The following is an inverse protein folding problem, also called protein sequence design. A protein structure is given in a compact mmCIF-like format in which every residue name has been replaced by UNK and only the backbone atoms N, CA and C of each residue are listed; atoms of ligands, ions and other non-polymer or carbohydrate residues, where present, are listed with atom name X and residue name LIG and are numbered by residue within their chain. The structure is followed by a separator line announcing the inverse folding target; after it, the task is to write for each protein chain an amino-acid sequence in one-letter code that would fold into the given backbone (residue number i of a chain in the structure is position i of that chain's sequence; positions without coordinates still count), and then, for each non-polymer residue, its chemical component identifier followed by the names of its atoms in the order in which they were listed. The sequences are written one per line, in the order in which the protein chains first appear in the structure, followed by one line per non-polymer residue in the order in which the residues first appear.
data_IF_695296415992
#
_entry.id   IF_695296415992
#
_cell.length_a   1.000
_cell.length_b   1.000
_cell.length_c   1.000
_cell.angle_alpha   90.00
_cell.angle_beta   90.00
_cell.angle_gamma   90.00
#
_symmetry.space_group_name_H-M   'P 1'
#
loop_
_entity.id
_entity.type
_entity.pdbx_description
1 polymer ?
#
# COMPACT_ATOMS: atom_id res chain seq x y z
N UNK A 1 28.11 -18.82 -54.44
CA UNK A 1 28.70 -19.41 -53.41
C UNK A 1 29.07 -18.36 -52.01
N UNK A 2 28.20 -18.18 -51.33
CA UNK A 2 27.91 -16.85 -50.64
C UNK A 2 28.52 -17.49 -49.21
N UNK A 3 29.23 -16.92 -48.29
CA UNK A 3 29.37 -17.43 -46.89
C UNK A 3 28.47 -17.07 -46.33
N UNK A 4 28.23 -18.11 -44.85
CA UNK A 4 27.65 -18.12 -44.13
C UNK A 4 27.91 -17.48 -42.55
N UNK A 5 27.36 -16.19 -42.42
CA UNK A 5 27.63 -15.79 -41.36
C UNK A 5 27.21 -17.10 -40.10
N UNK A 6 28.65 -16.95 -39.27
CA UNK A 6 29.31 -18.04 -38.11
C UNK A 6 28.51 -17.66 -36.88
N UNK A 7 27.90 -18.66 -36.06
CA UNK A 7 26.76 -18.71 -34.65
C UNK A 7 28.06 -18.98 -33.65
N UNK A 8 28.13 -17.71 -33.62
CA UNK A 8 28.86 -17.14 -32.13
C UNK A 8 27.89 -17.33 -30.71
N UNK A 9 27.88 -18.61 -29.99
CA UNK A 9 27.26 -18.15 -28.74
C UNK A 9 27.22 -17.26 -27.80
N UNK A 10 26.15 -17.04 -27.03
CA UNK A 10 26.28 -16.39 -26.21
C UNK A 10 26.46 -17.25 -24.83
N UNK A 11 27.37 -16.56 -24.11
CA UNK A 11 27.59 -17.99 -22.54
C UNK A 11 25.96 -17.00 -21.98
N UNK A 12 25.38 -18.36 -20.58
CA UNK A 12 24.45 -17.27 -20.34
C UNK A 12 25.32 -16.77 -18.71
N UNK A 13 24.25 -15.74 -18.90
CA UNK A 13 24.25 -14.55 -17.54
C UNK A 13 23.63 -15.09 -16.62
N UNK A 14 24.43 -16.12 -15.68
CA UNK A 14 23.74 -16.06 -13.93
C UNK A 14 22.77 -14.83 -13.85
N UNK A 15 21.39 -15.62 -13.88
CA UNK A 15 20.51 -14.50 -12.91
C UNK A 15 20.45 -14.68 -11.72
N UNK A 16 21.32 -14.33 -11.11
CA UNK A 16 21.50 -14.24 -9.62
C UNK A 16 20.40 -14.87 -9.07
N UNK A 17 21.03 -15.39 -8.32
CA UNK A 17 19.87 -15.96 -6.81
C UNK A 17 19.19 -14.62 -6.47
N UNK A 18 18.02 -14.78 -6.27
CA UNK A 18 17.56 -14.17 -5.16
C UNK A 18 17.53 -14.36 -4.00
N UNK A 19 18.97 -14.53 -3.16
CA UNK A 19 19.19 -15.17 -1.89
C UNK A 19 18.04 -13.86 -1.34
N UNK A 20 17.05 -14.43 -0.42
CA UNK A 20 16.64 -14.27 0.80
C UNK A 20 16.65 -13.33 1.37
N UNK A 21 15.40 -12.30 1.42
CA UNK A 21 15.34 -11.69 2.93
C UNK A 21 14.72 -12.02 3.71
N UNK A 22 16.13 -12.74 4.54
CA UNK A 22 16.06 -12.73 6.05
C UNK A 22 16.68 -11.31 6.41
N UNK A 23 15.26 -11.06 7.06
CA UNK A 23 15.95 -9.47 8.34
C UNK A 23 14.17 -9.42 8.72
N UNK A 24 14.37 -10.10 10.16
CA UNK A 24 13.81 -9.75 11.16
C UNK A 24 14.25 -8.43 11.62
N UNK A 25 14.01 -7.51 11.40
CA UNK A 25 14.55 -6.39 12.54
C UNK A 25 12.45 -5.48 12.65
N UNK A 26 12.55 -6.10 13.66
CA UNK A 26 11.13 -5.16 14.07
C UNK A 26 12.07 -3.90 14.81
N UNK A 27 12.17 -3.16 14.03
CA UNK A 27 12.46 -1.89 14.17
C UNK A 27 11.27 -1.02 14.45
N UNK A 28 11.11 -0.51 15.85
CA UNK A 28 9.68 0.59 16.07
C UNK A 28 9.94 1.93 15.08
N UNK A 29 8.94 1.49 14.26
CA UNK A 29 8.77 2.63 12.96
C UNK A 29 8.76 3.82 13.79
N UNK A 30 9.43 4.73 13.03
CA UNK A 30 9.58 6.01 13.66
C UNK A 30 8.48 6.79 13.81
N UNK A 31 8.22 7.44 14.86
CA UNK A 31 6.97 8.29 15.33
C UNK A 31 6.83 8.99 13.82
N UNK A 32 5.19 9.00 13.31
CA UNK A 32 5.15 9.33 12.17
C UNK A 32 5.33 11.00 11.87
N UNK A 33 5.65 11.69 11.10
CA UNK A 33 6.06 13.22 10.95
C UNK A 33 4.47 13.79 11.48
N UNK A 34 4.79 15.30 11.52
CA UNK A 34 3.98 16.26 11.97
C UNK A 34 2.63 15.71 10.04
N UNK A 35 2.08 15.64 10.44
CA UNK A 35 0.68 15.44 9.20
C UNK A 35 1.01 14.12 8.41
N UNK A 36 1.65 13.04 9.01
CA UNK A 36 1.81 11.75 8.33
C UNK A 36 0.76 11.04 9.13
N UNK A 37 0.07 11.34 10.44
CA UNK A 37 -1.23 10.38 11.15
C UNK A 37 -2.34 10.35 10.47
N UNK A 38 -2.20 8.75 10.34
CA UNK A 38 -3.57 8.15 9.47
C UNK A 38 -4.73 7.95 10.78
N UNK A 39 -5.96 7.80 10.23
CA UNK A 39 -6.96 7.85 11.55
C UNK A 39 -6.59 6.27 11.86
N UNK A 40 -6.73 5.86 12.52
CA UNK A 40 -6.56 4.60 13.44
C UNK A 40 -8.23 3.57 13.35
N UNK A 41 -9.03 4.32 12.78
CA UNK A 41 -10.01 3.78 11.90
C UNK A 41 -10.52 3.19 11.36
N UNK A 42 -10.40 4.56 9.91
CA UNK A 42 -10.62 4.56 8.28
C UNK A 42 -9.17 5.02 7.75
N UNK A 43 -8.29 4.95 8.07
CA UNK A 43 -7.27 5.22 7.21
C UNK A 43 -6.81 6.81 6.66
N UNK A 44 -7.73 7.50 6.86
CA UNK A 44 -7.71 8.66 6.08
C UNK A 44 -6.88 9.57 7.12
N UNK A 45 -6.21 10.67 6.59
CA UNK A 45 -5.42 11.66 7.48
C UNK A 45 -6.14 12.27 8.26
N UNK A 46 -5.71 12.55 9.39
CA UNK A 46 -5.95 12.97 10.83
C UNK A 46 -5.15 14.70 10.82
N UNK A 47 -6.16 15.48 10.55
CA UNK A 47 -5.62 17.11 10.45
C UNK A 47 -5.08 16.99 12.22
N UNK A 48 -3.64 17.58 11.85
CA UNK A 48 -2.99 18.16 13.02
C UNK A 48 -3.71 19.29 13.87
N UNK A 49 -4.52 19.03 15.09
CA UNK A 49 -4.61 19.86 16.10
C UNK A 49 -3.52 20.75 16.60
N UNK A 50 -3.87 22.04 16.65
CA UNK A 50 -2.83 22.79 17.25
C UNK A 50 -1.88 22.15 18.23
N UNK A 51 -1.19 22.93 19.37
CA UNK A 51 0.04 22.96 20.37
C UNK A 51 -0.96 21.66 21.53
N UNK A 52 -0.57 21.05 21.44
CA UNK A 52 -1.43 19.61 22.18
C UNK A 52 -1.12 18.15 21.70
N UNK A 53 -2.07 17.33 22.16
CA UNK A 53 -2.17 15.85 21.97
C UNK A 53 -2.34 15.59 20.90
N UNK A 54 -1.73 14.77 19.99
CA UNK A 54 -1.75 14.66 18.38
C UNK A 54 -3.42 14.06 18.67
N UNK A 55 -4.41 13.86 17.18
CA UNK A 55 -5.55 13.68 17.07
C UNK A 55 -5.24 12.14 16.75
N UNK A 56 -6.42 11.33 17.10
CA UNK A 56 -6.13 9.64 16.46
C UNK A 56 -7.35 9.54 15.44
N UNK A 57 -8.42 10.14 15.62
CA UNK A 57 -8.95 9.65 14.56
C UNK A 57 -9.45 11.21 13.89
N UNK A 58 -10.10 11.21 12.90
CA UNK A 58 -10.34 12.29 11.85
C UNK A 58 -11.77 12.98 12.58
N UNK A 59 -12.47 12.05 12.57
CA UNK A 59 -13.86 12.45 13.30
C UNK A 59 -14.51 12.06 14.56
N UNK A 60 -15.23 12.57 15.02
CA UNK A 60 -16.11 12.16 16.44
C UNK A 60 -16.77 10.78 15.91
N UNK A 61 -17.46 10.23 14.63
CA UNK A 61 -17.91 9.15 14.55
C UNK A 61 -17.16 7.98 14.39
N UNK A 62 -16.21 7.84 13.85
CA UNK A 62 -14.95 7.43 13.97
C UNK A 62 -14.21 7.06 14.88
N UNK A 63 -14.12 7.80 16.13
CA UNK A 63 -14.07 7.62 17.52
C UNK A 63 -14.36 6.46 18.16
N UNK A 64 -15.73 6.96 18.12
CA UNK A 64 -17.54 5.72 18.85
C UNK A 64 -17.27 4.55 18.24
N UNK A 65 -17.23 4.33 16.38
CA UNK A 65 -17.32 2.88 16.22
C UNK A 65 -16.08 2.57 16.64
N UNK A 66 -14.56 2.99 16.38
CA UNK A 66 -13.54 2.58 16.93
C UNK A 66 -13.65 2.02 18.88
N UNK A 67 -14.18 2.58 19.58
CA UNK A 67 -14.40 2.21 20.48
C UNK A 67 -15.66 0.86 21.06
N UNK A 68 -16.57 1.13 19.94
CA UNK A 68 -17.60 -0.01 20.02
C UNK A 68 -17.30 -1.24 19.20
N UNK A 69 -15.93 -1.47 18.42
CA UNK A 69 -15.28 -2.39 17.85
C UNK A 69 -14.56 -2.81 19.44
N UNK A 70 -13.98 -2.38 19.98
CA UNK A 70 -13.02 -2.52 21.05
C UNK A 70 -13.94 -3.10 22.05
N UNK A 71 -15.13 -2.85 22.23
CA UNK A 71 -15.92 -3.19 23.46
C UNK A 71 -16.34 -4.71 22.85
N UNK A 72 -16.56 -5.02 21.91
CA UNK A 72 -16.77 -6.16 20.91
C UNK A 72 -16.02 -7.21 21.04
N UNK A 73 -14.65 -6.05 20.86
CA UNK A 73 -13.57 -7.32 20.69
C UNK A 73 -13.27 -7.91 22.54
N UNK A 74 -13.56 -7.25 23.08
CA UNK A 74 -13.01 -7.27 24.69
C UNK A 74 -14.38 -8.45 25.23
N UNK A 75 -15.47 -8.40 24.59
CA UNK A 75 -16.48 -9.33 25.20
C UNK A 75 -15.88 -10.54 24.33
N UNK A 76 -15.12 -10.65 23.15
CA UNK A 76 -14.88 -11.49 22.78
C UNK A 76 -13.38 -12.38 22.97
N UNK A 77 -12.74 -11.52 24.30
CA UNK A 77 -11.50 -12.41 24.83
C UNK A 77 -10.32 -12.27 23.48
N UNK A 78 -10.65 -11.42 22.57
CA UNK A 78 -9.42 -11.45 21.88
C UNK A 78 -8.28 -10.44 22.25
N UNK A 79 -6.96 -10.76 21.67
CA UNK A 79 -6.10 -10.13 21.99
C UNK A 79 -5.93 -8.32 21.77
N UNK A 80 -5.59 -7.46 22.54
CA UNK A 80 -5.52 -5.87 22.32
C UNK A 80 -4.42 -5.52 20.69
N UNK A 81 -5.62 -4.83 20.12
CA UNK A 81 -5.04 -4.35 18.58
C UNK A 81 -5.03 -5.85 17.41
N UNK A 82 -5.73 -6.79 18.26
CA UNK A 82 -6.58 -7.47 16.84
C UNK A 82 -8.01 -6.44 15.54
N UNK A 83 -7.04 -6.33 14.80
CA UNK A 83 -8.33 -5.88 13.66
C UNK A 83 -9.04 -7.27 13.15
N UNK A 84 -10.48 -6.75 13.38
CA UNK A 84 -11.41 -7.84 12.76
C UNK A 84 -12.28 -6.76 11.32
N UNK A 85 -11.72 -7.46 10.53
CA UNK A 85 -12.68 -7.39 9.42
C UNK A 85 -13.92 -8.04 9.06
N UNK A 86 -14.93 -7.62 8.59
CA UNK A 86 -16.01 -8.35 7.95
C UNK A 86 -15.80 -9.22 6.68
N UNK A 87 -16.16 -9.87 5.80
CA UNK A 87 -15.95 -10.79 4.84
C UNK A 87 -16.07 -9.28 4.05
N UNK A 88 -17.11 -8.85 3.58
CA UNK A 88 -17.27 -7.44 3.02
C UNK A 88 -16.29 -6.28 2.70
N UNK A 89 -15.64 -5.84 3.88
CA UNK A 89 -14.47 -5.04 4.37
C UNK A 89 -13.20 -6.20 3.80
N UNK A 90 -12.65 -7.10 4.11
CA UNK A 90 -11.70 -8.05 3.29
C UNK A 90 -12.29 -8.03 1.80
N UNK A 91 -12.90 -8.55 1.11
CA UNK A 91 -13.09 -8.39 -0.15
C UNK A 91 -12.71 -6.94 -0.68
N UNK A 92 -13.54 -6.17 -0.44
CA UNK A 92 -13.47 -4.86 -0.82
C UNK A 92 -11.65 -4.35 -0.56
N UNK A 93 -10.79 -4.39 0.59
CA UNK A 93 -9.48 -3.94 0.76
C UNK A 93 -8.65 -4.94 -0.37
N UNK A 94 -9.04 -5.98 -1.03
CA UNK A 94 -8.49 -6.99 -1.33
C UNK A 94 -8.49 -6.55 -2.96
N UNK A 95 -9.55 -6.06 -3.31
CA UNK A 95 -9.91 -5.34 -5.02
C UNK A 95 -9.37 -4.07 -5.56
N UNK A 96 -9.34 -3.28 -3.95
CA UNK A 96 -8.51 -1.95 -4.00
C UNK A 96 -7.07 -2.36 -4.16
N UNK A 97 -6.54 -3.30 -3.49
CA UNK A 97 -5.27 -3.62 -4.18
C UNK A 97 -4.54 -4.28 -5.23
N UNK A 98 -5.65 -5.04 -5.45
CA UNK A 98 -5.39 -5.74 -7.03
C UNK A 98 -5.64 -4.26 -8.03
N UNK A 99 -6.43 -3.97 -7.88
CA UNK A 99 -6.41 -2.31 -8.45
C UNK A 99 -5.12 -1.22 -8.44
N UNK A 100 -4.94 -1.21 -7.64
CA UNK A 100 -3.46 -0.69 -7.36
C UNK A 100 -1.99 -1.30 -8.68
N UNK A 101 -2.30 -2.50 -7.78
CA UNK A 101 -1.40 -3.37 -8.39
C UNK A 101 -1.40 -3.55 -10.36
N UNK A 102 -2.57 -3.25 -10.89
CA UNK A 102 -2.66 -3.25 -11.89
C UNK A 102 -2.22 -1.92 -12.50
N UNK A 103 -2.51 -0.79 -11.79
CA UNK A 103 -2.45 0.36 -12.45
C UNK A 103 -0.54 0.53 -12.23
N UNK A 104 0.30 0.03 -11.23
CA UNK A 104 1.55 -0.07 -11.19
C UNK A 104 1.75 -0.70 -12.51
N UNK A 105 1.40 -1.38 -12.89
CA UNK A 105 1.71 -3.25 -14.13
C UNK A 105 1.56 -1.79 -15.28
N UNK A 106 0.35 -1.40 -15.63
CA UNK A 106 -0.09 -0.23 -16.71
C UNK A 106 1.10 0.66 -16.97
N UNK A 107 1.65 1.30 -15.45
CA UNK A 107 2.58 1.67 -15.51
C UNK A 107 3.48 1.76 -16.18
N UNK A 108 4.09 0.78 -15.20
CA UNK A 108 4.88 0.26 -15.87
C UNK A 108 5.08 -0.26 -17.30
N UNK A 109 4.03 -1.14 -17.89
CA UNK A 109 4.24 -1.46 -19.53
C UNK A 109 4.29 0.13 -20.30
N UNK A 110 3.34 1.22 -20.43
CA UNK A 110 3.48 2.62 -20.35
C UNK A 110 5.18 2.98 -20.48
N UNK A 111 5.78 3.20 -19.75
CA UNK A 111 7.39 3.45 -19.62
C UNK A 111 7.95 2.71 -20.27
N UNK A 112 7.92 1.11 -20.66
CA UNK A 112 8.97 0.31 -21.22
C UNK A 112 8.23 0.72 -23.28
N UNK A 113 7.22 1.11 -23.10
CA UNK A 113 6.56 0.59 -24.51
C UNK A 113 6.88 2.46 -25.10
N UNK A 114 7.49 3.12 -24.38
CA UNK A 114 8.35 5.17 -24.29
C UNK A 114 6.92 5.94 -24.69
N UNK A 115 5.78 5.63 -23.77
CA UNK A 115 4.77 6.41 -24.09
C UNK A 115 4.93 7.81 -23.73
N UNK A 116 4.29 8.66 -23.83
CA UNK A 116 4.35 10.26 -24.08
C UNK A 116 3.95 10.89 -22.56
N UNK A 117 5.48 11.50 -22.34
CA UNK A 117 5.52 12.56 -20.74
C UNK A 117 3.44 13.14 -20.28
N UNK A 118 3.27 13.44 -21.19
CA UNK A 118 1.73 14.07 -20.46
C UNK A 118 0.78 12.41 -20.31
N UNK A 119 0.87 11.41 -21.13
CA UNK A 119 0.32 10.18 -20.80
C UNK A 119 0.59 9.47 -19.10
N UNK A 120 1.90 9.61 -18.88
CA UNK A 120 2.79 9.16 -18.20
C UNK A 120 2.47 9.56 -16.98
N UNK A 121 2.28 11.31 -16.82
CA UNK A 121 2.41 12.05 -15.77
C UNK A 121 0.52 11.45 -15.13
N UNK A 122 -0.31 11.71 -16.04
CA UNK A 122 -1.77 11.37 -16.00
C UNK A 122 -1.99 10.07 -15.03
N UNK A 123 -0.88 9.24 -15.36
CA UNK A 123 -1.46 7.51 -15.39
C UNK A 123 -1.18 7.42 -13.55
N UNK A 124 0.44 8.45 -13.70
CA UNK A 124 1.02 8.35 -12.40
C UNK A 124 0.05 8.93 -11.09
N UNK A 125 -1.00 9.94 -11.51
CA UNK A 125 -1.92 10.60 -10.79
C UNK A 125 -2.79 9.67 -10.41
N UNK A 126 -3.56 8.83 -11.19
CA UNK A 126 -4.56 7.92 -11.22
C UNK A 126 -3.90 6.57 -10.29
N UNK A 127 -2.59 6.02 -10.53
CA UNK A 127 -1.64 5.43 -9.06
C UNK A 127 -2.03 6.01 -8.00
N UNK A 128 -1.26 7.59 -7.84
CA UNK A 128 -1.48 7.86 -6.49
C UNK A 128 -2.59 8.01 -5.84
N UNK A 129 -3.82 7.80 -6.55
CA UNK A 129 -5.52 8.11 -6.23
C UNK A 129 -5.69 6.78 -5.96
N UNK A 130 -4.95 5.75 -6.54
CA UNK A 130 -5.37 3.95 -6.07
C UNK A 130 -4.88 3.96 -5.12
N UNK A 131 -3.49 4.11 -4.69
CA UNK A 131 -2.83 4.37 -3.72
C UNK A 131 -4.03 4.76 -2.38
N UNK A 132 -4.00 5.95 -2.65
CA UNK A 132 -5.17 6.65 -1.44
C UNK A 132 -6.70 6.17 -1.38
N UNK A 133 -6.91 5.12 -2.28
CA UNK A 133 -7.98 4.53 -2.08
C UNK A 133 -7.79 2.81 -1.69
N UNK A 134 -6.56 2.35 -1.58
CA UNK A 134 -6.19 1.19 -0.39
C UNK A 134 -6.19 1.90 0.24
N UNK A 135 -5.30 2.45 0.87
CA UNK A 135 -5.26 2.84 2.12
C UNK A 135 -6.44 2.93 3.54
N UNK A 136 -7.74 2.74 2.74
CA UNK A 136 -8.74 3.13 3.23
C UNK A 136 -9.32 1.87 4.17
N UNK A 137 -9.00 1.75 5.22
CA UNK A 137 -9.72 0.07 6.13
C UNK A 137 -10.82 -0.08 5.68
N UNK A 138 -11.74 1.18 6.19
CA UNK A 138 -13.38 1.25 6.20
C UNK A 138 -13.59 2.81 6.04
#
# INVERSE_FOLDING_TARGET
MFPRPDAAGHPGGDLGTLSSVDSDVRAEPPAPRRGEASCAWCGRPVDEGGTGRRRRYCRRSCRQRAYEQRRSLRMQDLPEGTVVLSEAESTDLMDRMFQLRCACEDLRTAIAEGEDPAELARMSEDLVAAARRAERLR
#
